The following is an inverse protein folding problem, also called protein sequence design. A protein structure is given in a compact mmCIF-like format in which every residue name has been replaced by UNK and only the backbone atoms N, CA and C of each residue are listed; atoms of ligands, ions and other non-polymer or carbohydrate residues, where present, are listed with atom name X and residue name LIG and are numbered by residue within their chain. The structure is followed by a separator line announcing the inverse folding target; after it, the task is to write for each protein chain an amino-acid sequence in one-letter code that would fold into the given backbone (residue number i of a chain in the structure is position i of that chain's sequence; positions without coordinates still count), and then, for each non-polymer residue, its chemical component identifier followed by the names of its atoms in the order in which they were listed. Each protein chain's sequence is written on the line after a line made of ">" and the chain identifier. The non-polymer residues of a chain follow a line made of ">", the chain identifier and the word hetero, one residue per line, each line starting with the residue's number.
data_IF_575074522376
#
_entry.id   IF_575074522376
#
_cell.length_a   1.000
_cell.length_b   1.000
_cell.length_c   1.000
_cell.angle_alpha   90.00
_cell.angle_beta   90.00
_cell.angle_gamma   90.00
#
_symmetry.space_group_name_H-M   'P 1'
#
loop_
_entity.id
_entity.type
_entity.pdbx_description
1 polymer ?
#
# COMPACT_ATOMS: atom_id res chain seq x y z
N UNK A 1 -10.99 -3.42 -21.28
CA UNK A 1 -9.20 -3.47 -21.04
C UNK A 1 -9.52 -1.96 -19.69
N UNK A 2 -10.14 -0.44 -20.41
CA UNK A 2 -9.81 0.53 -19.41
C UNK A 2 -10.54 -0.09 -18.48
N UNK A 3 -10.88 -0.51 -17.69
CA UNK A 3 -12.31 -1.08 -16.41
C UNK A 3 -11.00 -1.68 -15.35
N UNK A 4 -9.71 -2.54 -16.47
CA UNK A 4 -8.78 -3.27 -15.55
C UNK A 4 -7.35 -2.37 -15.52
N UNK A 5 -7.13 -1.66 -16.34
CA UNK A 5 -6.04 -0.50 -16.10
C UNK A 5 -6.56 0.48 -14.67
N UNK A 6 -7.58 0.74 -14.94
CA UNK A 6 -8.49 1.61 -13.01
C UNK A 6 -8.01 1.15 -11.99
N UNK A 7 -8.86 -0.57 -12.09
CA UNK A 7 -8.31 -1.17 -11.01
C UNK A 7 -7.18 -1.26 -10.41
N UNK A 8 -6.07 -1.61 -11.60
CA UNK A 8 -4.55 -1.59 -11.15
C UNK A 8 -3.99 -0.41 -10.54
N UNK A 9 -4.01 0.88 -10.80
CA UNK A 9 -4.23 1.87 -11.05
C UNK A 9 -4.54 2.60 -9.48
N UNK A 10 -5.54 1.85 -9.07
CA UNK A 10 -6.67 2.05 -7.50
C UNK A 10 -5.77 1.31 -6.81
N UNK A 11 -5.73 0.45 -7.35
CA UNK A 11 -5.05 -0.88 -6.53
C UNK A 11 -3.64 -0.33 -5.49
N UNK A 12 -2.86 0.20 -6.64
CA UNK A 12 -1.11 0.09 -6.89
C UNK A 12 -1.49 1.60 -5.87
N UNK A 13 -2.37 2.37 -6.07
CA UNK A 13 -2.20 4.17 -4.97
C UNK A 13 -2.72 3.52 -3.58
N UNK A 14 -3.67 2.51 -3.48
CA UNK A 14 -3.95 2.47 -2.19
C UNK A 14 -3.42 1.28 -1.17
N UNK A 15 -2.55 0.78 -2.03
CA UNK A 15 -1.62 -0.11 -1.21
C UNK A 15 -0.35 0.96 -0.56
N UNK A 16 0.05 1.85 -1.78
CA UNK A 16 1.23 2.57 -1.48
C UNK A 16 1.37 4.24 -0.66
N UNK A 17 -0.14 3.79 -0.68
CA UNK A 17 -0.33 5.62 -0.05
C UNK A 17 -0.21 5.14 1.29
N UNK A 18 -0.20 4.79 2.13
CA UNK A 18 -0.04 4.45 3.79
C UNK A 18 1.77 4.68 3.92
N UNK A 19 2.27 4.05 3.30
CA UNK A 19 3.87 3.99 2.71
C UNK A 19 4.28 5.23 3.03
N UNK A 20 3.70 6.31 1.72
CA UNK A 20 3.94 7.37 1.64
C UNK A 20 3.57 8.37 2.73
N UNK A 21 2.09 8.39 3.07
CA UNK A 21 1.87 9.01 4.51
C UNK A 21 3.14 8.32 5.71
N UNK A 22 3.06 7.44 6.08
CA UNK A 22 4.30 6.96 6.55
C UNK A 22 5.44 7.86 7.06
N UNK A 23 5.69 7.57 5.84
CA UNK A 23 7.57 8.45 5.81
C UNK A 23 7.26 10.07 5.87
N UNK A 24 6.06 10.83 5.34
CA UNK A 24 5.87 11.93 5.51
C UNK A 24 5.58 11.89 6.99
N UNK A 25 4.84 11.44 7.84
CA UNK A 25 4.34 11.69 9.21
C UNK A 25 5.86 11.75 9.98
N UNK A 26 6.60 10.43 9.31
CA UNK A 26 8.36 10.29 10.27
C UNK A 26 9.12 11.82 9.60
N UNK A 27 8.94 12.32 9.19
CA UNK A 27 9.61 13.43 8.81
C UNK A 27 9.27 14.81 9.34
N UNK A 28 7.72 14.85 9.38
CA UNK A 28 7.39 16.26 10.03
C UNK A 28 7.28 16.24 11.42
N UNK A 29 7.20 14.76 11.96
CA UNK A 29 6.56 14.45 13.51
C UNK A 29 7.49 13.35 13.75
N UNK A 30 8.33 12.71 14.12
CA UNK A 30 9.45 12.18 14.20
C UNK A 30 9.39 11.53 15.95
N UNK A 31 9.06 12.65 17.02
CA UNK A 31 8.40 12.34 18.25
C UNK A 31 7.80 10.86 18.64
N UNK A 32 6.55 11.17 17.22
CA UNK A 32 5.48 9.82 16.97
C UNK A 32 6.08 8.37 16.86
N UNK A 33 7.46 8.28 16.47
CA UNK A 33 8.11 7.14 16.48
C UNK A 33 9.14 6.93 17.41
N UNK A 34 8.94 7.17 18.80
CA UNK A 34 9.59 6.74 20.18
C UNK A 34 8.76 5.27 20.43
N UNK A 35 7.33 5.46 19.92
CA UNK A 35 6.95 4.01 20.35
C UNK A 35 6.98 2.80 19.80
N UNK A 36 7.09 1.90 20.80
CA UNK A 36 7.85 0.94 20.54
C UNK A 36 6.81 -0.62 19.40
N UNK A 37 5.72 0.11 19.55
CA UNK A 37 4.59 -0.19 18.17
C UNK A 37 4.94 0.52 16.84
N UNK A 38 5.71 0.94 16.80
CA UNK A 38 5.81 1.45 15.37
C UNK A 38 6.45 0.70 14.70
N UNK A 39 7.33 -0.49 14.86
CA UNK A 39 8.04 -1.66 14.23
C UNK A 39 6.75 -2.42 13.20
N UNK A 40 5.70 -2.44 14.02
CA UNK A 40 4.56 -3.63 13.23
C UNK A 40 3.49 -2.78 12.51
N UNK A 41 3.69 -1.79 12.97
CA UNK A 41 3.19 -0.43 12.27
C UNK A 41 3.37 -0.51 10.72
N UNK A 42 5.31 -0.33 10.69
CA UNK A 42 6.15 -0.42 9.82
C UNK A 42 5.90 -1.82 8.44
N UNK A 43 5.76 -2.58 9.83
CA UNK A 43 5.40 -4.16 9.02
C UNK A 43 4.56 -4.44 8.07
N UNK A 44 3.47 -3.30 8.92
CA UNK A 44 2.03 -3.86 7.88
C UNK A 44 2.00 -3.26 6.92
N UNK A 45 2.46 -1.68 7.15
CA UNK A 45 2.49 -0.86 6.17
C UNK A 45 3.25 -1.47 4.27
N UNK A 46 4.41 -2.17 4.97
CA UNK A 46 5.24 -2.53 4.33
C UNK A 46 4.64 -3.70 3.45
N UNK A 47 3.95 -4.89 4.38
CA UNK A 47 3.64 -6.22 3.82
C UNK A 47 2.43 -5.56 3.09
N UNK A 48 1.25 -4.46 3.09
CA UNK A 48 0.41 -4.06 2.44
C UNK A 48 0.91 -3.71 1.22
N UNK A 49 2.11 -2.67 0.85
CA UNK A 49 2.79 -2.43 -0.30
C UNK A 49 3.04 -3.22 -1.09
N UNK A 50 3.89 -4.67 -0.67
CA UNK A 50 4.71 -5.69 -1.04
C UNK A 50 2.83 -6.24 -1.77
N UNK A 51 1.86 -6.69 -1.07
CA UNK A 51 0.98 -7.53 -1.29
C UNK A 51 0.24 -6.50 -2.97
N UNK A 52 0.88 -5.42 -2.94
CA UNK A 52 -0.08 -4.33 -4.39
C UNK A 52 0.36 -5.65 -5.87
N UNK A 53 1.17 -6.30 -5.80
CA UNK A 53 1.72 -7.36 -6.55
C UNK A 53 1.57 -8.65 -6.89
N UNK A 54 0.02 -8.98 -5.99
CA UNK A 54 -0.28 -10.08 -5.41
C UNK A 54 -1.79 -9.73 -6.29
N UNK A 55 -2.19 -8.34 -5.96
CA UNK A 55 -3.73 -8.46 -7.19
C UNK A 55 -3.51 -8.37 -8.23
N UNK A 56 -2.78 -8.23 -8.58
CA UNK A 56 -2.58 -8.22 -10.55
C UNK A 56 -3.78 -9.16 -10.81
N UNK A 57 -2.90 -10.31 -10.84
CA UNK A 57 -3.29 -12.08 -11.54
C UNK A 57 -4.79 -12.09 -10.63
N UNK A 58 -5.25 -11.45 -9.92
CA UNK A 58 -6.57 -11.62 -9.23
C UNK A 58 -7.54 -10.68 -9.76
N UNK A 59 -7.22 -9.41 -10.44
CA UNK A 59 -7.70 -8.26 -11.27
C UNK A 59 -8.15 -9.24 -12.67
N UNK A 60 -6.90 -9.49 -12.89
CA UNK A 60 -7.11 -10.32 -14.30
C UNK A 60 -7.81 -11.72 -14.30
N UNK A 61 -7.85 -12.22 -13.50
CA UNK A 61 -8.84 -13.41 -13.38
C UNK A 61 -10.25 -12.76 -13.23
N UNK A 62 -10.69 -12.14 -12.58
CA UNK A 62 -11.71 -11.03 -11.91
C UNK A 62 -12.70 -10.63 -12.95
N UNK A 63 -11.81 -10.08 -13.84
CA UNK A 63 -12.10 -8.93 -14.68
C UNK A 63 -12.31 -9.51 -16.52
N UNK A 64 -11.45 -10.28 -16.59
CA UNK A 64 -10.85 -10.99 -17.43
C UNK A 64 -12.01 -12.46 -18.04
N UNK A 65 -13.52 -12.06 -18.36
CA UNK A 65 -14.25 -12.62 -19.33
C UNK A 65 -14.42 -12.24 -20.56
#
# INVERSE_FOLDING_TARGET
>A
VVKMMIVVVCTFAVCWLPYHVYFLIYQFYPHLFEHPFIQQVYLTIMWLAMSSTMYNPIIYCCLND
#
